data_IF_860968260215
#
_entry.id   IF_860968260215
#
_cell.length_a   1.000
_cell.length_b   1.000
_cell.length_c   1.000
_cell.angle_alpha   90.00
_cell.angle_beta   90.00
_cell.angle_gamma   90.00
#
_symmetry.space_group_name_H-M   'P 1'
#
loop_
_entity.id
_entity.type
_entity.pdbx_description
1 polymer ?
#
# COMPACT_ATOMS: atom_id res chain seq x y z
N UNK A 1 -20.27 8.80 2.91
CA UNK A 1 -20.73 7.50 3.35
C UNK A 1 -20.29 6.22 1.67
N UNK A 2 -19.41 6.56 0.95
CA UNK A 2 -19.37 6.23 -0.21
C UNK A 2 -18.28 5.07 -0.38
N UNK A 3 -17.46 5.20 0.27
CA UNK A 3 -16.09 3.89 1.25
C UNK A 3 -16.70 2.61 0.72
N UNK A 4 -18.01 2.78 1.99
CA UNK A 4 -17.86 1.58 2.79
C UNK A 4 -19.11 0.45 1.28
N UNK A 5 -20.31 1.42 1.09
CA UNK A 5 -20.77 0.59 -0.28
C UNK A 5 -19.71 0.45 -1.34
N UNK A 6 -18.74 0.91 -1.73
CA UNK A 6 -17.76 0.52 -2.85
C UNK A 6 -17.32 -0.83 -2.95
N UNK A 7 -16.29 -0.99 -0.90
CA UNK A 7 -16.18 -2.03 -0.57
C UNK A 7 -17.17 -3.17 -0.32
N UNK A 8 -18.70 -2.95 -0.21
CA UNK A 8 -18.97 -3.83 -0.17
C UNK A 8 -19.60 -4.87 -1.54
N UNK A 9 -20.25 -3.50 -2.45
CA UNK A 9 -19.79 -4.37 -3.91
C UNK A 9 -18.79 -4.98 -4.18
N UNK A 10 -17.23 -4.89 -4.38
CA UNK A 10 -16.41 -5.95 -4.33
C UNK A 10 -16.32 -6.49 -3.66
N UNK A 11 -17.02 -6.72 -2.42
CA UNK A 11 -16.82 -8.59 -2.34
C UNK A 11 -17.99 -9.18 -2.52
N UNK A 12 -19.05 -8.69 -2.54
CA UNK A 12 -20.11 -9.52 -3.54
C UNK A 12 -19.72 -9.71 -4.87
N UNK A 13 -18.35 -8.94 -5.80
CA UNK A 13 -18.55 -9.47 -7.14
C UNK A 13 -17.21 -10.58 -7.17
N UNK A 14 -15.95 -10.55 -5.82
CA UNK A 14 -15.40 -11.27 -5.64
C UNK A 14 -15.84 -12.87 -5.59
N UNK A 15 -16.88 -12.97 -4.24
CA UNK A 15 -17.69 -14.44 -4.25
C UNK A 15 -17.76 -14.87 -5.60
N UNK A 16 -19.11 -14.24 -6.22
CA UNK A 16 -19.40 -14.79 -7.12
C UNK A 16 -18.57 -15.02 -8.72
N UNK A 17 -17.40 -14.18 -8.58
CA UNK A 17 -15.98 -15.06 -9.47
C UNK A 17 -15.45 -16.40 -8.90
N UNK A 18 -15.11 -16.96 -7.67
CA UNK A 18 -14.48 -17.24 -6.80
C UNK A 18 -15.41 -18.84 -6.84
N UNK A 19 -17.02 -18.65 -7.00
CA UNK A 19 -18.07 -19.62 -7.37
C UNK A 19 -17.84 -20.73 -8.52
N UNK A 20 -17.81 -19.49 -9.32
CA UNK A 20 -18.13 -19.73 -10.70
C UNK A 20 -16.27 -20.71 -11.33
N UNK A 21 -15.34 -20.53 -10.89
CA UNK A 21 -13.60 -20.96 -10.85
C UNK A 21 -13.72 -22.34 -10.23
N UNK A 22 -14.57 -22.40 -9.19
CA UNK A 22 -15.08 -23.46 -8.38
C UNK A 22 -15.54 -24.76 -9.52
N UNK A 23 -16.69 -24.20 -9.80
CA UNK A 23 -17.87 -25.12 -11.07
C UNK A 23 -16.54 -25.11 -12.39
N UNK A 24 -16.09 -24.84 -12.75
CA UNK A 24 -15.51 -24.24 -13.57
C UNK A 24 -14.19 -26.04 -13.55
N UNK A 25 -13.40 -26.04 -12.33
CA UNK A 25 -12.30 -27.23 -12.31
C UNK A 25 -13.04 -28.20 -11.90
N UNK A 26 -14.07 -28.76 -11.56
CA UNK A 26 -14.78 -30.03 -11.15
C UNK A 26 -15.39 -30.40 -12.66
N UNK A 27 -15.31 -30.27 -14.01
CA UNK A 27 -15.79 -30.08 -15.15
C UNK A 27 -15.02 -31.25 -16.35
N UNK A 28 -13.45 -30.69 -15.96
CA UNK A 28 -12.17 -31.59 -16.75
C UNK A 28 -12.01 -32.32 -16.37
N UNK A 29 -12.33 -33.71 -16.19
CA UNK A 29 -11.98 -35.04 -16.20
C UNK A 29 -12.60 -36.09 -16.80
N UNK A 30 -13.32 -36.34 -17.61
CA UNK A 30 -13.20 -37.47 -17.96
C UNK A 30 -13.44 -37.42 -19.59
N UNK A 31 -12.12 -38.00 -20.39
CA UNK A 31 -11.78 -38.10 -21.69
C UNK A 31 -12.66 -39.35 -22.27
N UNK A 32 -13.21 -39.06 -23.48
CA UNK A 32 -13.81 -40.34 -24.34
C UNK A 32 -12.97 -41.43 -24.56
N UNK A 33 -13.39 -42.45 -24.03
CA UNK A 33 -12.89 -43.67 -24.87
C UNK A 33 -14.31 -44.47 -25.49
N UNK A 34 -14.20 -44.47 -27.28
CA UNK A 34 -14.95 -45.10 -27.86
C UNK A 34 -14.76 -47.16 -27.29
N UNK A 35 -16.37 -47.27 -27.05
CA UNK A 35 -16.37 -48.88 -27.48
C UNK A 35 -17.75 -48.94 -27.70
N UNK A 36 -18.04 -49.42 -28.94
CA UNK A 36 -20.14 -50.10 -29.45
C UNK A 36 -20.24 -51.02 -28.88
N UNK A 37 -21.56 -51.52 -28.27
CA UNK A 37 -22.54 -51.98 -28.81
C UNK A 37 -23.17 -52.44 -27.51
N UNK A 38 -24.57 -52.34 -28.53
CA UNK A 38 -26.12 -52.97 -27.75
C UNK A 38 -26.85 -52.63 -26.96
N UNK A 39 -28.25 -52.46 -27.36
CA UNK A 39 -29.29 -52.63 -26.57
C UNK A 39 -29.90 -51.52 -25.77
N UNK A 40 -31.57 -50.93 -26.13
CA UNK A 40 -32.22 -50.69 -25.21
C UNK A 40 -33.02 -49.12 -25.90
N UNK A 41 -34.31 -49.38 -25.94
CA UNK A 41 -35.25 -48.04 -26.16
C UNK A 41 -35.77 -47.21 -25.09
N UNK A 42 -36.07 -46.13 -25.24
CA UNK A 42 -37.34 -45.95 -25.67
C UNK A 42 -37.42 -43.59 -25.43
N UNK A 43 -38.10 -43.85 -26.80
CA UNK A 43 -39.48 -42.87 -27.01
C UNK A 43 -38.91 -41.38 -27.10
N UNK A 44 -38.77 -40.64 -28.60
CA UNK A 44 -39.59 -39.63 -29.10
C UNK A 44 -40.07 -38.76 -28.16
N UNK A 45 -39.73 -37.50 -28.43
CA UNK A 45 -40.68 -36.67 -28.87
C UNK A 45 -40.02 -35.73 -30.25
N UNK A 46 -40.18 -35.60 -31.72
CA UNK A 46 -39.95 -34.41 -32.67
C UNK A 46 -40.99 -33.30 -32.29
N UNK A 47 -40.30 -32.06 -32.35
CA UNK A 47 -41.16 -31.02 -32.96
C UNK A 47 -40.15 -30.15 -34.21
N UNK A 48 -41.02 -30.32 -35.05
CA UNK A 48 -40.77 -30.23 -36.30
C UNK A 48 -39.89 -28.33 -36.59
N UNK A 49 -38.71 -28.41 -37.66
CA UNK A 49 -37.85 -27.02 -38.23
C UNK A 49 -39.42 -26.90 -39.10
N UNK A 50 -39.50 -25.32 -39.17
CA UNK A 50 -40.26 -24.58 -39.97
C UNK A 50 -38.95 -23.56 -40.18
N UNK A 51 -38.88 -23.64 -41.92
CA UNK A 51 -38.13 -22.81 -42.39
C UNK A 51 -38.32 -21.39 -43.33
N UNK A 52 -38.14 -20.49 -42.30
CA UNK A 52 -38.06 -19.13 -43.20
C UNK A 52 -36.74 -18.70 -43.17
N UNK A 53 -36.30 -17.74 -44.79
CA UNK A 53 -35.16 -17.52 -45.19
C UNK A 53 -34.29 -16.63 -44.77
N UNK A 54 -32.92 -16.93 -44.12
CA UNK A 54 -31.97 -16.60 -43.24
C UNK A 54 -31.02 -15.86 -44.33
N UNK A 55 -31.28 -15.41 -45.49
CA UNK A 55 -30.52 -14.72 -45.90
C UNK A 55 -30.14 -13.67 -46.28
N UNK A 56 -30.92 -12.74 -45.53
CA UNK A 56 -30.43 -11.05 -45.37
C UNK A 56 -30.52 -10.28 -43.89
N UNK A 57 -30.57 -11.11 -43.02
CA UNK A 57 -30.24 -10.70 -41.50
C UNK A 57 -28.79 -10.64 -41.02
N UNK A 58 -27.61 -11.59 -41.97
CA UNK A 58 -26.45 -12.03 -41.13
C UNK A 58 -25.57 -11.41 -41.59
N UNK A 59 -25.38 -9.73 -41.98
CA UNK A 59 -24.17 -9.50 -42.44
C UNK A 59 -23.80 -8.31 -41.24
N UNK A 60 -24.73 -7.50 -41.19
CA UNK A 60 -24.74 -6.84 -40.14
C UNK A 60 -24.28 -6.94 -38.62
N UNK A 61 -24.72 -8.02 -38.28
CA UNK A 61 -24.66 -8.90 -36.81
C UNK A 61 -23.05 -9.41 -37.00
N UNK A 62 -22.96 -10.31 -37.82
CA UNK A 62 -21.25 -10.59 -37.91
C UNK A 62 -20.30 -9.99 -38.06
N UNK A 63 -20.71 -8.35 -38.17
CA UNK A 63 -19.36 -7.61 -38.35
C UNK A 63 -19.15 -6.26 -36.89
N UNK A 64 -20.29 -6.24 -36.22
CA UNK A 64 -20.31 -5.53 -35.34
C UNK A 64 -19.66 -6.75 -34.26
N UNK A 65 -20.35 -8.11 -34.31
CA UNK A 65 -19.57 -9.07 -33.06
C UNK A 65 -17.83 -9.08 -33.81
N UNK A 66 -17.29 -9.20 -35.06
CA UNK A 66 -15.56 -9.38 -34.91
C UNK A 66 -15.59 -7.74 -34.49
N UNK A 67 -16.02 -6.66 -34.62
CA UNK A 67 -15.30 -5.06 -34.00
C UNK A 67 -15.14 -5.39 -32.46
N UNK A 68 -16.37 -6.36 -31.92
CA UNK A 68 -16.42 -6.11 -30.76
C UNK A 68 -15.28 -7.18 -30.34
N UNK A 69 -15.31 -8.12 -30.79
CA UNK A 69 -13.98 -9.31 -30.48
C UNK A 69 -12.73 -8.43 -30.56
N UNK A 70 -12.44 -7.81 -31.57
CA UNK A 70 -11.25 -6.80 -32.18
C UNK A 70 -10.76 -6.08 -30.76
N UNK A 71 -12.13 -5.23 -30.85
CA UNK A 71 -12.11 -4.08 -29.41
C UNK A 71 -11.76 -4.87 -28.12
N UNK A 72 -12.30 -6.01 -27.94
CA UNK A 72 -11.71 -7.08 -26.33
C UNK A 72 -10.28 -7.05 -26.34
N UNK A 73 -10.07 -7.76 -27.98
CA UNK A 73 -8.43 -8.22 -27.98
C UNK A 73 -7.21 -7.26 -27.84
N UNK A 74 -8.01 -5.83 -28.30
CA UNK A 74 -6.62 -4.44 -28.02
C UNK A 74 -7.11 -4.39 -26.55
N UNK A 75 -8.14 -4.31 -25.65
CA UNK A 75 -8.29 -3.67 -24.57
C UNK A 75 -7.72 -4.78 -24.05
N UNK A 76 -7.89 -6.51 -23.95
CA UNK A 76 -7.23 -7.58 -23.53
C UNK A 76 -5.91 -7.46 -23.72
N UNK A 77 -4.85 -7.11 -24.74
CA UNK A 77 -4.05 -6.45 -24.60
C UNK A 77 -3.14 -5.61 -24.13
N UNK A 78 -4.01 -4.39 -24.28
CA UNK A 78 -3.55 -3.17 -23.26
C UNK A 78 -3.25 -3.50 -21.94
N UNK A 79 -4.42 -4.31 -21.07
CA UNK A 79 -4.68 -4.29 -20.03
C UNK A 79 -2.97 -5.42 -19.47
N UNK A 80 -2.76 -6.65 -20.16
CA UNK A 80 -1.79 -7.39 -20.20
C UNK A 80 -0.48 -7.05 -20.42
N UNK A 81 0.02 -5.63 -21.51
CA UNK A 81 0.99 -4.92 -21.53
C UNK A 81 0.75 -3.78 -20.14
N UNK A 82 0.10 -3.43 -19.92
CA UNK A 82 -0.18 -2.31 -18.26
C UNK A 82 0.25 -3.34 -17.27
N UNK A 83 -0.74 -4.38 -16.98
CA UNK A 83 -0.08 -5.35 -16.01
C UNK A 83 1.70 -5.59 -15.97
N UNK A 84 2.44 -6.00 -17.24
CA UNK A 84 3.70 -6.48 -17.34
C UNK A 84 4.26 -5.36 -16.72
N UNK A 85 4.30 -4.08 -16.97
CA UNK A 85 4.93 -2.70 -16.88
C UNK A 85 4.53 -2.13 -15.45
N UNK A 86 3.85 -2.91 -15.18
CA UNK A 86 3.49 -2.75 -13.18
C UNK A 86 4.00 -3.09 -12.82
N UNK A 87 4.30 -4.61 -12.88
CA UNK A 87 4.90 -5.64 -12.22
C UNK A 87 6.52 -5.71 -12.59
N UNK A 88 7.12 -5.20 -13.54
CA UNK A 88 8.22 -4.46 -13.60
C UNK A 88 8.77 -3.52 -12.87
N UNK A 89 8.20 -2.28 -12.62
CA UNK A 89 8.13 -1.12 -12.14
C UNK A 89 8.41 -1.89 -10.59
N UNK A 90 7.52 -2.78 -9.93
CA UNK A 90 7.08 -3.00 -8.73
C UNK A 90 8.89 -3.83 -8.28
N UNK A 91 9.40 -5.23 -9.37
CA UNK A 91 10.42 -5.53 -9.40
C UNK A 91 11.77 -4.71 -9.20
N UNK A 92 12.05 -3.58 -10.19
CA UNK A 92 12.71 -2.89 -9.89
C UNK A 92 12.99 -1.78 -8.20
N UNK A 93 12.02 -1.74 -8.08
CA UNK A 93 11.49 -0.85 -6.34
C UNK A 93 11.36 -1.86 -5.70
N UNK A 94 11.54 -3.26 -5.49
CA UNK A 94 11.98 -4.55 -4.65
C UNK A 94 13.42 -4.39 -4.37
N UNK A 95 14.31 -4.40 -5.95
CA UNK A 95 15.65 -4.35 -5.38
C UNK A 95 16.35 -3.22 -4.85
N UNK A 96 15.20 -2.17 -5.07
CA UNK A 96 16.41 -0.85 -4.59
C UNK A 96 16.17 -0.86 -2.95
N UNK A 97 15.17 -1.61 -2.31
CA UNK A 97 15.51 -1.92 -0.77
C UNK A 97 16.50 -1.91 -0.18
N UNK A 98 16.99 -1.39 0.51
CA UNK A 98 18.50 -1.59 1.25
C UNK A 98 18.33 -2.15 2.86
N UNK A 99 17.43 -2.11 3.18
CA UNK A 99 17.38 -3.09 4.57
C UNK A 99 16.75 -4.33 4.56
N UNK A 100 16.85 -5.22 5.18
CA UNK A 100 15.94 -6.16 5.77
C UNK A 100 14.91 -5.53 6.41
N UNK A 101 13.41 -6.26 6.16
CA UNK A 101 12.74 -5.72 7.24
C UNK A 101 11.42 -6.60 7.28
N UNK A 102 10.82 -6.59 7.93
CA UNK A 102 9.52 -6.90 8.24
C UNK A 102 8.20 -6.21 7.75
N UNK A 103 7.36 -6.90 6.93
CA UNK A 103 6.37 -6.29 6.47
C UNK A 103 5.14 -6.62 7.04
N UNK A 104 4.27 -5.40 7.85
CA UNK A 104 2.72 -5.86 8.07
C UNK A 104 2.27 -4.36 8.45
N UNK A 105 0.78 -4.73 7.31
CA UNK A 105 -0.46 -4.14 7.01
C UNK A 105 0.41 -3.11 6.19
N UNK A 106 0.92 -3.15 5.14
CA UNK A 106 1.49 -2.75 4.21
C UNK A 106 2.68 -1.28 4.50
N UNK A 107 3.16 -1.90 6.09
CA UNK A 107 4.52 -1.12 6.63
C UNK A 107 5.60 -1.98 6.55
N UNK A 108 6.85 -1.39 6.31
CA UNK A 108 8.05 -1.67 6.83
C UNK A 108 8.65 -1.20 7.48
N UNK A 109 8.39 -2.53 8.45
CA UNK A 109 9.55 -2.35 10.21
C UNK A 109 10.81 -3.06 10.42
N UNK A 110 11.73 -1.95 10.58
CA UNK A 110 13.46 -2.94 11.19
C UNK A 110 13.22 -3.07 12.76
N UNK A 111 14.14 -3.63 13.16
CA UNK A 111 14.65 -3.78 14.45
C UNK A 111 15.46 -2.77 14.56
N UNK A 112 15.75 -2.55 15.92
CA UNK A 112 16.93 -2.06 16.95
C UNK A 112 18.52 -2.92 16.10
N UNK A 113 18.64 -3.65 15.70
CA UNK A 113 19.73 -4.34 15.33
C UNK A 113 20.01 -3.72 13.83
N UNK A 114 19.17 -3.89 13.14
CA UNK A 114 19.00 -3.33 11.44
C UNK A 114 19.31 -1.67 11.42
N UNK A 115 18.40 -1.11 12.44
CA UNK A 115 19.47 0.21 12.48
C UNK A 115 20.27 0.28 13.21
N UNK A 116 21.10 0.19 14.06
CA UNK A 116 22.69 -0.36 14.10
C UNK A 116 23.31 -0.56 13.16
N UNK A 117 23.11 -1.31 11.86
CA UNK A 117 23.87 -1.67 10.78
C UNK A 117 23.65 -0.62 9.47
N UNK A 118 22.61 0.26 9.88
CA UNK A 118 21.88 1.10 9.19
C UNK A 118 22.59 2.66 9.04
N UNK A 119 22.65 2.69 10.39
CA UNK A 119 23.87 3.91 10.76
C UNK A 119 25.20 3.98 10.13
N UNK A 120 25.59 3.40 9.80
CA UNK A 120 27.02 3.51 8.98
C UNK A 120 26.44 4.45 7.69
N UNK A 121 25.56 3.90 7.49
CA UNK A 121 25.03 4.49 6.22
C UNK A 121 25.24 6.30 5.97
N UNK A 122 25.80 6.93 5.18
CA UNK A 122 25.53 8.22 5.07
C UNK A 122 24.11 8.67 4.67
N UNK A 123 23.80 7.98 3.52
CA UNK A 123 22.04 8.20 3.34
C UNK A 123 20.75 7.89 4.32
N UNK A 124 21.72 7.37 5.71
CA UNK A 124 20.55 7.38 6.76
C UNK A 124 20.00 8.96 7.23
N UNK A 125 18.83 8.26 6.94
CA UNK A 125 17.68 9.90 8.03
C UNK A 125 16.96 9.15 9.05
N UNK A 126 17.21 9.60 10.60
CA UNK A 126 16.20 8.82 11.53
C UNK A 126 15.64 10.12 12.30
N UNK A 127 14.20 10.31 11.79
CA UNK A 127 13.31 11.02 12.72
C UNK A 127 12.12 10.30 13.95
N UNK A 128 12.56 10.88 15.11
CA UNK A 128 11.75 11.14 16.03
C UNK A 128 10.38 11.94 16.00
N UNK A 129 9.56 11.30 16.19
CA UNK A 129 7.90 11.67 15.84
C UNK A 129 7.17 11.67 17.39
N UNK A 130 8.07 11.81 18.50
CA UNK A 130 7.66 12.30 19.59
C UNK A 130 7.71 13.42 19.87
N UNK A 131 7.30 14.24 21.45
CA UNK A 131 7.39 15.37 21.75
C UNK A 131 8.97 15.93 21.86
N UNK A 132 8.91 17.44 21.80
CA UNK A 132 10.30 17.81 22.04
C UNK A 132 11.09 17.67 23.68
N UNK A 133 10.17 17.47 24.52
CA UNK A 133 10.52 17.03 25.98
C UNK A 133 11.02 15.84 26.37
N UNK A 134 10.55 15.22 25.46
CA UNK A 134 11.22 13.55 25.12
C UNK A 134 12.25 13.56 24.63
N UNK A 135 12.43 14.39 23.08
CA UNK A 135 13.51 14.30 22.28
C UNK A 135 14.57 14.80 23.01
N UNK A 136 14.06 16.19 23.81
CA UNK A 136 15.23 16.75 24.61
C UNK A 136 15.90 15.75 25.69
N UNK A 137 15.02 15.09 26.64
CA UNK A 137 15.51 14.63 27.42
C UNK A 137 16.40 13.43 26.64
N UNK A 138 16.26 12.56 25.67
CA UNK A 138 17.51 12.09 25.21
C UNK A 138 16.72 11.57 23.71
N UNK A 139 17.30 10.98 23.20
CA UNK A 139 17.18 10.45 21.36
C UNK A 139 18.66 9.72 20.85
N UNK A 140 18.23 8.96 19.29
CA UNK A 140 18.93 8.25 19.02
C UNK A 140 20.09 9.27 18.17
N UNK A 141 21.22 8.87 18.37
CA UNK A 141 22.59 9.92 17.76
C UNK A 141 21.78 9.95 16.19
N UNK A 142 22.21 11.47 15.89
CA UNK A 142 21.79 11.85 14.77
C UNK A 142 20.34 12.13 14.18
N UNK A 143 19.17 11.90 15.17
CA UNK A 143 18.12 11.69 14.77
C UNK A 143 17.53 13.24 14.75
N UNK A 144 16.51 13.63 14.14
CA UNK A 144 15.89 15.13 13.87
C UNK A 144 14.35 14.68 14.85
N UNK A 145 13.97 15.86 15.00
CA UNK A 145 12.92 15.95 15.36
C UNK A 145 11.70 16.18 14.81
N UNK A 146 10.68 15.33 14.40
CA UNK A 146 9.86 15.48 13.42
C UNK A 146 8.43 15.89 13.77
N UNK A 147 8.30 16.40 15.33
CA UNK A 147 6.91 16.79 15.95
C UNK A 147 5.75 17.38 15.55
N UNK A 148 5.94 19.10 14.95
CA UNK A 148 5.00 19.62 14.77
C UNK A 148 5.67 20.61 13.41
N UNK A 149 6.86 19.62 12.72
CA UNK A 149 6.92 20.19 11.40
C UNK A 149 5.29 20.54 10.81
N UNK A 150 5.65 21.61 10.49
CA UNK A 150 4.22 22.27 9.55
C UNK A 150 4.91 22.24 7.77
N UNK A 151 5.96 21.85 7.60
CA UNK A 151 6.10 21.81 5.99
C UNK A 151 7.12 20.22 5.90
N UNK A 152 6.75 19.20 6.06
CA UNK A 152 7.10 17.74 6.18
C UNK A 152 7.46 17.84 4.49
N UNK A 153 7.06 18.43 3.56
CA UNK A 153 7.10 18.37 2.06
C UNK A 153 8.35 19.46 2.04
N UNK A 154 9.15 20.10 2.72
CA UNK A 154 10.19 21.01 2.22
C UNK A 154 11.27 20.09 2.91
N UNK A 155 10.92 19.43 4.44
CA UNK A 155 12.19 18.56 5.02
C UNK A 155 12.52 17.08 4.38
N UNK A 156 11.44 16.65 2.90
CA UNK A 156 11.62 15.55 3.05
C UNK A 156 12.17 15.86 1.05
N UNK A 157 10.87 16.12 0.56
CA UNK A 157 11.29 16.36 -0.86
C UNK A 157 11.95 18.01 -1.79
N UNK A 158 11.99 19.07 -0.92
CA UNK A 158 12.83 19.73 -1.51
C UNK A 158 14.33 19.55 -1.23
N UNK A 159 14.53 18.84 -0.90
CA UNK A 159 16.20 18.96 -1.13
C UNK A 159 16.79 18.24 -2.30
N UNK A 160 17.04 18.74 -3.16
CA UNK A 160 17.84 18.05 -4.24
C UNK A 160 18.80 17.56 -4.17
N UNK A 161 19.02 16.18 -4.69
CA UNK A 161 19.82 15.08 -4.82
C UNK A 161 18.61 13.65 -4.87
N UNK A 162 19.14 12.86 -5.77
CA UNK A 162 18.44 11.49 -5.94
C UNK A 162 19.50 10.89 -5.53
N UNK A 163 19.72 10.71 -4.06
CA UNK A 163 20.14 9.45 -2.85
C UNK A 163 19.25 8.44 -2.60
N UNK A 164 19.73 7.40 -2.45
CA UNK A 164 18.50 6.13 -1.71
C UNK A 164 18.43 6.88 -0.88
N UNK A 165 17.92 8.09 -0.28
CA UNK A 165 17.64 7.75 1.32
C UNK A 165 16.69 6.64 2.25
N UNK A 166 17.64 6.77 3.32
CA UNK A 166 16.60 5.50 4.01
C UNK A 166 16.43 6.50 4.94
N UNK A 167 14.92 6.09 5.16
CA UNK A 167 14.38 6.97 6.15
C UNK A 167 13.68 6.01 7.63
N UNK A 168 14.08 6.39 8.11
CA UNK A 168 13.68 5.50 9.45
C UNK A 168 12.70 6.39 10.56
N UNK A 169 11.64 6.05 10.53
CA UNK A 169 10.78 6.67 11.80
C UNK A 169 10.69 6.17 12.89
N UNK A 170 10.47 6.83 14.40
CA UNK A 170 10.49 5.99 15.53
C UNK A 170 9.14 7.06 16.20
N UNK A 171 8.51 6.74 17.56
CA UNK A 171 7.89 7.63 18.68
C UNK A 171 8.92 6.44 20.01
N UNK A 172 7.77 6.92 21.21
CA UNK A 172 7.85 6.27 22.35
C UNK A 172 7.98 4.16 21.94
N UNK A 173 7.11 4.01 21.97
CA UNK A 173 6.68 2.69 21.17
C UNK A 173 6.80 2.11 19.58
N UNK A 174 6.73 3.19 18.51
CA UNK A 174 6.42 3.25 17.64
C UNK A 174 4.76 3.13 16.65
N UNK A 175 3.75 2.85 17.80
CA UNK A 175 2.04 2.15 17.73
C UNK A 175 1.79 3.26 16.79
N UNK A 176 2.17 4.70 17.35
CA UNK A 176 0.60 5.58 16.76
C UNK A 176 1.63 6.58 16.42
N UNK A 177 2.19 7.59 16.61
CA UNK A 177 2.81 9.04 16.35
C UNK A 177 3.53 8.33 15.06
N UNK A 178 4.71 7.71 14.78
CA UNK A 178 5.06 7.56 14.22
C UNK A 178 4.68 6.86 12.95
N UNK A 179 3.93 6.13 13.62
CA UNK A 179 2.58 5.57 12.09
C UNK A 179 1.85 6.66 11.51
N UNK A 180 1.13 7.50 12.32
CA UNK A 180 0.43 8.63 11.62
C UNK A 180 1.40 9.48 10.38
N UNK A 181 2.74 9.89 10.87
CA UNK A 181 3.76 10.19 10.69
C UNK A 181 4.02 9.38 9.27
N UNK A 182 4.27 7.95 9.19
CA UNK A 182 4.33 7.10 7.90
C UNK A 182 3.50 7.44 6.99
N UNK A 183 1.84 7.46 7.25
CA UNK A 183 0.98 7.38 6.04
C UNK A 183 0.88 8.71 5.33
N UNK A 184 1.56 10.23 6.42
CA UNK A 184 1.51 11.44 5.99
C UNK A 184 2.32 11.62 5.14
N UNK A 185 3.46 11.25 5.12
CA UNK A 185 4.33 10.70 4.11
C UNK A 185 4.58 10.19 3.20
N UNK A 186 3.87 9.23 2.95
CA UNK A 186 3.35 8.23 2.39
C UNK A 186 1.86 8.64 1.00
N UNK A 187 1.32 9.37 1.57
CA UNK A 187 0.28 10.02 1.09
C UNK A 187 0.69 11.58 0.50
N UNK A 188 2.14 11.97 0.61
CA UNK A 188 2.45 13.21 -0.21
C UNK A 188 3.21 12.49 -0.97
N UNK A 189 3.92 11.27 -0.78
CA UNK A 189 4.75 10.65 -1.78
C UNK A 189 3.70 10.45 -2.80
N UNK A 190 2.90 9.71 -3.14
CA UNK A 190 1.65 9.28 -3.73
C UNK A 190 1.36 10.22 -4.41
N UNK A 191 1.00 11.29 -3.84
CA UNK A 191 0.54 12.69 -4.48
C UNK A 191 1.33 13.55 -5.85
N UNK A 192 2.82 13.07 -5.95
CA UNK A 192 3.68 13.29 -6.07
C UNK A 192 4.00 12.38 -7.62
N UNK A 193 3.73 11.32 -7.39
CA UNK A 193 4.49 10.14 -7.70
C UNK A 193 2.98 9.51 -8.79
N UNK A 194 3.22 9.18 -10.02
CA UNK A 194 2.53 8.27 -10.84
C UNK A 194 2.71 6.92 -10.16
N UNK A 195 1.69 5.98 -9.66
CA UNK A 195 1.32 4.57 -9.39
C UNK A 195 2.04 4.22 -10.37
N UNK A 196 3.10 2.74 -10.26
CA UNK A 196 3.41 2.53 -8.74
C UNK A 196 4.33 3.05 -7.67
N UNK A 197 5.09 4.09 -8.83
CA UNK A 197 6.43 4.60 -8.70
C UNK A 197 6.45 5.40 -6.97
N UNK A 198 7.13 5.40 -6.50
CA UNK A 198 7.51 6.12 -5.03
C UNK A 198 8.91 7.05 -5.11
N UNK A 199 9.13 7.92 -3.90
CA UNK A 199 10.29 8.63 -4.52
C UNK A 199 11.14 7.82 -2.97
N UNK A 200 10.42 7.65 -1.98
CA UNK A 200 10.64 6.67 -0.89
C UNK A 200 10.17 5.58 -0.64
N UNK A 201 11.34 4.71 -1.55
CA UNK A 201 11.16 3.09 -1.12
C UNK A 201 11.53 2.26 -0.16
N UNK A 202 12.79 3.43 0.81
CA UNK A 202 13.16 2.95 1.76
C UNK A 202 12.98 3.72 3.05
N UNK A 203 11.12 3.74 2.88
CA UNK A 203 10.87 4.12 4.50
C UNK A 203 10.61 3.27 5.51
N UNK A 204 11.09 3.43 6.69
CA UNK A 204 10.90 2.28 7.40
C UNK A 204 10.52 2.95 9.02
N UNK A 205 9.46 2.06 9.85
CA UNK A 205 8.88 1.83 11.19
C UNK A 205 10.36 1.37 11.80
N UNK A 206 10.89 1.84 13.31
CA UNK A 206 11.60 0.95 14.23
C UNK A 206 10.21 0.54 15.25
N UNK A 207 11.22 -1.01 15.27
CA UNK A 207 9.67 -1.55 16.13
C UNK A 207 10.06 -1.16 17.25
N UNK A 208 9.19 -1.31 18.03
CA UNK A 208 8.60 -1.21 19.74
C UNK A 208 9.79 0.53 20.21
N UNK A 209 9.91 1.23 19.31
CA UNK A 209 10.63 2.54 19.50
C UNK A 209 11.45 2.84 20.04
N UNK A 210 11.51 4.20 20.35
CA UNK A 210 12.81 4.73 21.41
C UNK A 210 12.92 3.60 22.33
N UNK A 211 11.72 3.48 23.27
CA UNK A 211 11.71 2.83 24.55
C UNK A 211 12.53 1.29 23.99
N UNK A 212 12.23 0.33 23.70
CA UNK A 212 12.65 -0.73 23.55
C UNK A 212 14.11 -0.71 22.87
N UNK A 213 14.82 0.46 22.09
CA UNK A 213 15.95 0.87 21.30
C UNK A 213 17.17 1.35 22.30
N UNK A 214 16.39 2.00 23.55
CA UNK A 214 17.42 2.56 24.50
C UNK A 214 17.56 1.34 25.50
N UNK A 215 16.59 0.83 25.74
CA UNK A 215 17.27 -0.76 26.60
C UNK A 215 18.34 -1.20 26.34
N UNK A 216 18.44 -1.48 24.86
CA UNK A 216 19.10 -2.68 23.96
C UNK A 216 20.72 -1.99 23.35
N UNK A 217 20.46 -0.63 23.23
CA UNK A 217 21.11 0.32 22.22
C UNK A 217 21.60 1.73 22.84
N UNK A 218 21.30 1.49 24.26
CA UNK A 218 21.62 2.99 24.75
C UNK A 218 22.73 3.90 24.70
N UNK A 219 24.37 3.39 23.95
CA UNK A 219 25.41 4.26 24.04
C UNK A 219 25.01 4.53 22.34
N UNK A 220 24.38 3.94 21.50
CA UNK A 220 23.72 4.50 20.34
C UNK A 220 22.54 6.29 20.80
N UNK A 221 22.50 6.41 21.77
CA UNK A 221 21.57 7.27 22.30
C UNK A 221 22.36 8.33 23.00
N UNK A 222 21.83 10.00 22.89
CA UNK A 222 22.87 10.84 23.36
C UNK A 222 21.03 10.86 24.47
N UNK A 223 21.83 11.36 26.21
CA UNK A 223 20.93 11.87 26.82
C UNK A 223 20.00 10.17 27.21
N UNK A 224 19.18 10.64 28.12
CA UNK A 224 18.03 9.57 28.88
C UNK A 224 17.03 9.07 28.57
N UNK A 225 16.14 7.88 28.40
CA UNK A 225 14.94 7.91 28.23
C UNK A 225 13.94 8.47 29.48
N UNK A 226 13.33 9.33 28.75
CA UNK A 226 11.72 10.24 28.89
C UNK A 226 10.69 10.04 28.89
N UNK A 227 9.87 9.56 29.85
CA UNK A 227 8.40 9.02 28.98
C UNK A 227 7.59 10.01 28.51
N UNK A 228 6.64 10.00 27.17
CA UNK A 228 5.84 10.88 27.05
C UNK A 228 4.89 11.10 28.49
N UNK A 229 4.71 10.41 29.47
CA UNK A 229 3.98 10.48 30.59
C UNK A 229 4.76 10.71 31.91
N UNK A 230 6.04 11.23 31.66
CA UNK A 230 6.65 11.29 33.28
C UNK A 230 6.08 12.75 33.90
N UNK A 231 5.39 12.54 34.93
CA UNK A 231 5.26 13.56 35.98
C UNK A 231 6.34 15.30 35.86
N UNK A 232 7.16 14.95 35.53
CA UNK A 232 8.13 16.21 35.66
C UNK A 232 7.92 17.03 34.40
N UNK A 233 6.99 16.79 33.19
CA UNK A 233 7.12 17.05 32.20
C UNK A 233 5.39 17.29 31.72
N UNK A 234 4.65 17.00 32.38
CA UNK A 234 3.22 17.25 32.68
C UNK A 234 2.71 18.50 32.40
N UNK A 235 3.09 19.62 32.22
CA UNK A 235 2.34 21.54 31.64
C UNK A 235 3.53 21.14 30.30
N UNK A 236 4.57 20.40 29.86
CA UNK A 236 5.21 20.58 28.50
C UNK A 236 4.36 19.65 27.54
N UNK A 237 3.84 18.15 27.82
CA UNK A 237 2.95 17.90 27.33
C UNK A 237 1.64 18.58 26.78
N UNK A 238 0.49 19.29 27.82
CA UNK A 238 -0.64 20.16 27.68
C UNK A 238 -0.41 21.09 26.52
N UNK A 239 0.57 22.25 27.04
CA UNK A 239 1.45 22.81 25.41
C UNK A 239 1.31 21.92 24.29
N UNK A 240 2.41 21.04 24.20
CA UNK A 240 2.77 20.00 23.04
C UNK A 240 1.07 19.48 22.78
N UNK A 241 0.27 18.86 22.99
CA UNK A 241 -0.99 18.49 22.91
C UNK A 241 -1.76 19.88 21.95
N UNK A 242 -1.76 20.80 22.78
CA UNK A 242 -2.60 22.15 22.54
C UNK A 242 -2.05 22.01 20.92
N UNK A 243 -0.97 22.50 20.92
CA UNK A 243 0.17 22.93 19.61
C UNK A 243 -0.31 21.87 18.21
N UNK A 244 -0.60 20.70 18.83
CA UNK A 244 -0.90 19.88 17.56
C UNK A 244 -2.62 19.67 17.34
N UNK A 245 -3.37 20.10 18.40
CA UNK A 245 -4.47 20.71 18.34
C UNK A 245 -4.69 21.74 17.32
N UNK A 246 -3.98 22.45 17.58
CA UNK A 246 -4.16 24.09 16.75
C UNK A 246 -3.71 23.78 15.23
N UNK A 247 -2.70 23.01 15.21
CA UNK A 247 -2.11 23.22 14.06
C UNK A 247 -3.19 21.87 13.31
N UNK A 248 -3.73 21.06 13.63
CA UNK A 248 -4.44 19.78 12.84
C UNK A 248 -5.46 21.25 12.01
N UNK A 249 -6.30 21.85 13.11
CA UNK A 249 -7.56 22.64 12.56
C UNK A 249 -6.95 24.09 11.38
N UNK A 250 -6.25 24.65 12.46
CA UNK A 250 -5.16 25.10 10.45
C UNK A 250 -4.90 24.54 9.30
N UNK A 251 -4.33 23.14 9.29
CA UNK A 251 -4.41 22.57 8.50
C UNK A 251 -6.11 22.01 7.69
N UNK A 252 -6.57 21.52 8.68
CA UNK A 252 -7.93 21.47 8.06
C UNK A 252 -8.68 22.67 7.79
N UNK A 253 -8.77 23.32 8.05
CA UNK A 253 -8.94 24.86 7.29
C UNK A 253 -8.39 25.69 6.18
N UNK A 254 -7.02 25.28 5.89
CA UNK A 254 -6.26 25.54 4.86
C UNK A 254 -6.78 24.57 3.80
N UNK A 255 -6.99 23.60 3.99
CA UNK A 255 -7.54 22.24 2.52
C UNK A 255 -8.69 22.56 2.77
N UNK A 256 -10.09 23.19 3.09
CA UNK A 256 -11.09 24.02 3.05
C UNK A 256 -11.56 25.50 2.05
N UNK A 257 -10.19 25.69 2.00
CA UNK A 257 -9.75 27.17 1.43
C UNK A 257 -9.50 26.54 -0.40
N UNK A 258 -8.89 25.20 -0.77
CA UNK A 258 -8.52 24.72 -1.87
C UNK A 258 -9.22 23.85 -2.18
N UNK A 259 -10.63 23.54 -2.11
CA UNK A 259 -11.36 22.99 -2.62
C UNK A 259 -12.86 24.40 -3.41
#
# INVERSE_FOLDING_TARGET
MDIFLKNLLMKSLVNQAESKLLILKQNDFKEINNDCQTNGLCCRKKIKREQVDENQYCLEGGQRIKQQEEEQKEQDVGINKYIYDMNKILKEQQEDLLLEYRLENSIQYIDGETLVKAMKSPDLIIYDCRYQYEFQGGHIKGAVNLNHSTNLFDELFCVQGQSKKIVVLYCEFSIKRSLEKYFEIRKLDRSMNQYPKLTYNNLYLLSDGYSKFYQNFSHFCNGFYISMNDPQYEQQLDQEQQKRIILKHKNNYRKSLAV
#
